data_IF_136995563753
#
_entry.id   IF_136995563753
#
_cell.length_a   1.000
_cell.length_b   1.000
_cell.length_c   1.000
_cell.angle_alpha   90.00
_cell.angle_beta   90.00
_cell.angle_gamma   90.00
#
_symmetry.space_group_name_H-M   'P 1'
#
loop_
_entity.id
_entity.type
_entity.pdbx_description
1 polymer ?
#
# COMPACT_ATOMS: atom_id res chain seq x y z
N UNK A 1 6.15 -1.83 6.92
CA UNK A 1 4.60 -1.37 7.15
C UNK A 1 3.96 -0.85 5.94
N UNK A 2 2.90 -1.25 5.91
CA UNK A 2 1.95 0.02 4.25
C UNK A 2 0.77 0.15 4.89
N UNK A 3 1.05 1.63 4.98
CA UNK A 3 -0.92 2.41 5.02
C UNK A 3 -1.52 2.47 3.82
N UNK A 4 -2.63 1.94 3.60
CA UNK A 4 -3.36 2.14 2.07
C UNK A 4 -4.56 2.86 2.35
N UNK A 5 -4.83 3.85 1.90
CA UNK A 5 -6.37 4.23 1.70
C UNK A 5 -6.97 4.36 0.21
N UNK A 6 -8.33 4.64 -0.26
CA UNK A 6 -8.35 4.59 -1.15
C UNK A 6 -9.87 5.17 -0.87
N UNK A 7 -10.17 6.55 -1.70
CA UNK A 7 -11.59 6.99 -0.94
C UNK A 7 -11.33 8.52 -1.21
N UNK A 8 -12.99 9.56 -0.52
CA UNK A 8 -12.95 10.87 -0.26
C UNK A 8 -11.57 11.57 0.45
N UNK A 9 -11.04 12.64 0.16
CA UNK A 9 -10.09 12.98 0.71
C UNK A 9 -10.06 14.63 0.50
N UNK A 10 -9.02 15.15 1.55
CA UNK A 10 -8.68 16.83 1.27
C UNK A 10 -7.18 17.08 1.55
N UNK A 11 -6.80 18.28 1.71
CA UNK A 11 -5.57 18.59 2.24
C UNK A 11 -5.51 17.81 3.74
N UNK A 12 -5.91 17.72 4.52
CA UNK A 12 -5.88 17.78 5.88
C UNK A 12 -6.93 16.27 6.24
N UNK A 13 -7.47 15.72 5.75
CA UNK A 13 -8.20 14.93 5.99
C UNK A 13 -8.37 14.13 5.19
N UNK A 14 -8.92 12.39 5.67
CA UNK A 14 -9.46 11.24 4.97
C UNK A 14 -10.81 11.36 5.00
N UNK A 15 -12.05 11.25 3.83
CA UNK A 15 -12.90 11.08 3.81
C UNK A 15 -13.96 12.52 4.59
N UNK A 16 -15.16 12.69 4.30
CA UNK A 16 -16.01 13.43 5.33
C UNK A 16 -16.47 13.29 6.64
N UNK A 17 -16.18 11.91 6.98
CA UNK A 17 -16.28 11.30 8.34
C UNK A 17 -14.97 11.37 8.94
N UNK A 18 -13.99 12.18 8.34
CA UNK A 18 -12.54 12.22 8.97
C UNK A 18 -12.08 11.29 10.19
N UNK A 19 -11.67 10.35 9.23
CA UNK A 19 -11.74 8.73 9.57
C UNK A 19 -9.66 8.73 9.65
N UNK A 20 -8.87 10.23 9.23
CA UNK A 20 -7.73 10.53 9.62
C UNK A 20 -8.06 12.03 9.43
N UNK A 21 -7.29 12.85 10.26
CA UNK A 21 -7.34 14.29 10.19
C UNK A 21 -5.74 14.54 10.37
N UNK A 22 -5.13 15.46 10.02
CA UNK A 22 -4.19 16.10 9.93
C UNK A 22 -3.25 16.16 11.04
N UNK A 23 -3.55 16.37 12.48
CA UNK A 23 -3.32 16.65 13.79
C UNK A 23 -3.22 14.91 14.57
N UNK A 24 -3.93 13.95 13.73
CA UNK A 24 -3.88 12.42 14.26
C UNK A 24 -2.14 12.15 13.61
N UNK A 25 -1.74 12.35 12.94
CA UNK A 25 -0.73 11.94 12.30
C UNK A 25 0.57 12.26 13.20
N UNK A 26 0.72 13.00 13.98
CA UNK A 26 1.59 13.40 15.06
C UNK A 26 1.41 13.18 16.21
N UNK A 27 0.36 12.18 16.39
CA UNK A 27 -0.22 11.27 18.03
C UNK A 27 0.62 9.94 17.31
N UNK A 28 0.65 9.25 15.95
CA UNK A 28 1.00 7.98 15.86
C UNK A 28 2.39 7.80 16.42
N UNK A 29 2.98 6.65 16.73
CA UNK A 29 4.46 6.31 17.07
C UNK A 29 4.58 5.33 16.43
N UNK A 30 5.40 4.95 15.29
CA UNK A 30 6.05 4.15 14.79
C UNK A 30 7.66 3.35 15.40
N UNK A 31 7.46 2.22 15.73
CA UNK A 31 8.76 1.38 15.29
C UNK A 31 9.70 1.36 14.20
N UNK A 32 8.87 1.63 12.76
CA UNK A 32 8.94 1.38 12.14
C UNK A 32 8.52 2.47 11.18
N UNK A 33 9.10 3.37 10.26
CA UNK A 33 7.92 4.39 9.53
C UNK A 33 7.43 3.71 8.52
N UNK A 34 6.10 3.64 8.19
CA UNK A 34 5.54 3.13 7.21
C UNK A 34 5.44 3.65 5.93
N UNK A 35 5.57 3.40 4.82
CA UNK A 35 5.12 3.19 3.59
C UNK A 35 3.48 4.06 3.54
N UNK A 36 3.36 5.41 3.03
CA UNK A 36 1.92 5.42 3.04
C UNK A 36 1.48 5.44 1.20
N UNK A 37 0.17 4.78 1.54
CA UNK A 37 -0.72 5.05 0.01
C UNK A 37 -1.89 5.55 0.14
N UNK A 38 -2.05 6.74 -0.27
CA UNK A 38 -3.10 7.71 -0.21
C UNK A 38 -3.94 8.21 -1.81
N UNK A 39 -5.04 6.92 -2.20
CA UNK A 39 -5.65 7.63 -3.64
C UNK A 39 -6.98 8.49 -2.99
N UNK A 40 -6.39 9.63 -2.99
CA UNK A 40 -7.79 10.61 -2.23
C UNK A 40 -7.77 11.19 -3.49
N UNK A 41 -8.14 12.92 -2.83
CA UNK A 41 -7.55 14.21 -3.90
C UNK A 41 -7.14 14.54 -2.63
N UNK A 42 -6.43 15.62 -3.63
CA UNK A 42 -5.88 16.68 -2.87
C UNK A 42 -5.00 17.01 -1.44
N UNK A 43 -4.42 15.41 -0.96
CA UNK A 43 -4.03 15.30 0.15
C UNK A 43 -2.38 15.81 0.50
N UNK A 44 -2.02 16.09 -0.80
CA UNK A 44 -0.10 16.54 -0.94
C UNK A 44 -0.41 18.10 -1.94
N UNK A 45 -0.96 18.90 -1.91
CA UNK A 45 -0.68 20.09 -2.51
C UNK A 45 0.28 20.93 -1.99
N UNK A 46 1.69 20.06 -2.81
CA UNK A 46 2.77 20.91 -1.69
C UNK A 46 3.01 21.98 -2.52
N UNK A 47 2.26 23.18 -3.27
CA UNK A 47 2.40 24.06 -3.52
C UNK A 47 1.15 25.07 -2.94
N UNK A 48 0.86 24.66 -2.11
CA UNK A 48 -0.03 25.55 -1.10
C UNK A 48 0.56 26.16 -0.11
N UNK A 49 0.05 27.32 0.21
CA UNK A 49 0.55 28.60 1.30
C UNK A 49 0.15 27.60 2.70
N UNK A 50 -0.47 26.54 3.35
CA UNK A 50 -0.31 25.50 4.24
C UNK A 50 -0.02 24.46 4.33
N UNK A 51 0.93 24.15 5.32
CA UNK A 51 1.21 22.61 5.27
C UNK A 51 -0.25 21.47 5.03
N UNK A 52 0.34 20.46 4.35
CA UNK A 52 -0.64 19.93 3.78
C UNK A 52 -0.62 18.32 4.61
N UNK A 53 -1.50 17.37 5.15
CA UNK A 53 -1.78 16.18 5.99
C UNK A 53 -0.31 15.47 5.23
N UNK A 54 -0.46 15.30 4.02
CA UNK A 54 0.73 14.48 3.08
C UNK A 54 2.04 15.09 3.24
N UNK A 55 2.32 16.22 3.70
CA UNK A 55 3.64 16.65 4.10
C UNK A 55 4.08 16.44 5.89
N UNK A 56 2.64 16.44 6.37
CA UNK A 56 3.33 16.05 7.53
C UNK A 56 3.36 14.99 7.95
N UNK A 57 3.12 14.17 6.78
CA UNK A 57 2.86 12.88 6.95
C UNK A 57 4.68 12.17 6.81
N UNK A 58 5.35 12.64 5.66
CA UNK A 58 6.49 12.95 5.15
C UNK A 58 7.53 13.83 5.73
N UNK A 59 7.28 14.71 6.57
CA UNK A 59 8.39 15.77 7.59
C UNK A 59 8.07 14.91 9.04
N UNK A 60 7.31 14.14 9.21
CA UNK A 60 7.68 13.57 10.67
C UNK A 60 8.34 12.83 10.83
N UNK A 61 9.40 12.74 11.75
CA UNK A 61 10.45 11.42 12.00
C UNK A 61 9.82 10.22 12.75
N UNK A 62 8.43 10.65 13.25
CA UNK A 62 7.99 9.61 14.47
C UNK A 62 6.81 9.01 14.13
N UNK A 63 6.28 9.32 13.21
CA UNK A 63 4.34 9.02 13.38
C UNK A 63 4.25 9.58 12.15
N UNK A 64 5.17 9.72 11.27
CA UNK A 64 5.23 9.70 9.61
C UNK A 64 5.07 8.35 8.76
N UNK A 65 6.00 8.64 7.63
CA UNK A 65 6.23 7.91 6.39
C UNK A 65 7.27 7.74 5.90
N UNK A 66 8.14 6.76 5.69
CA UNK A 66 9.61 6.55 4.90
C UNK A 66 9.16 7.33 3.82
N UNK A 67 8.07 7.02 3.24
CA UNK A 67 7.80 7.28 1.55
C UNK A 67 6.41 7.65 1.64
N UNK A 68 5.57 8.26 0.71
CA UNK A 68 4.28 8.86 0.58
C UNK A 68 3.83 8.74 -1.02
N UNK A 69 3.06 7.42 -1.79
CA UNK A 69 2.77 7.58 -2.90
C UNK A 69 1.05 8.32 -2.48
N UNK A 70 0.64 9.48 -3.20
CA UNK A 70 -0.07 10.59 -2.70
C UNK A 70 -0.93 11.32 -4.15
N UNK A 71 -1.61 12.04 -3.82
CA UNK A 71 -1.99 13.00 -4.90
C UNK A 71 -2.24 14.37 -4.39
N UNK A 72 -1.83 15.06 -5.70
CA UNK A 72 -1.42 17.14 -5.62
C UNK A 72 -2.61 17.38 -5.92
N UNK A 73 -4.00 17.00 -6.73
CA UNK A 73 -4.96 17.79 -7.18
C UNK A 73 -5.65 16.77 -6.80
N UNK A 74 -7.35 17.11 -7.32
CA UNK A 74 -8.39 16.66 -7.53
C UNK A 74 -8.63 15.33 -8.31
N UNK A 75 -8.68 14.19 -8.07
CA UNK A 75 -8.71 12.83 -8.81
C UNK A 75 -9.77 11.99 -8.97
N UNK A 76 -10.54 11.40 -9.89
CA UNK A 76 -11.79 10.82 -9.90
C UNK A 76 -11.24 9.34 -8.89
N UNK A 77 -12.83 8.73 -8.43
CA UNK A 77 -13.13 7.91 -7.82
C UNK A 77 -12.06 6.32 -8.57
N UNK A 78 -12.54 6.37 -9.84
CA UNK A 78 -12.25 5.08 -10.61
C UNK A 78 -10.75 5.72 -11.18
N UNK A 79 -10.15 6.42 -11.44
CA UNK A 79 -8.48 6.61 -11.19
C UNK A 79 -7.83 6.24 -9.85
N UNK A 80 -8.66 6.83 -8.81
CA UNK A 80 -7.75 6.46 -7.40
C UNK A 80 -8.07 4.66 -7.65
N UNK A 81 -9.04 3.88 -7.93
CA UNK A 81 -8.81 3.11 -7.79
C UNK A 81 -8.24 2.28 -8.51
N UNK A 82 -8.10 2.23 -9.84
CA UNK A 82 -7.50 2.13 -10.62
C UNK A 82 -5.25 2.59 -10.74
N UNK A 83 -5.43 2.77 -10.66
CA UNK A 83 -3.51 3.81 -9.57
C UNK A 83 -3.01 2.82 -9.09
N UNK A 84 -3.97 3.06 -7.53
CA UNK A 84 -4.02 2.43 -6.49
C UNK A 84 -3.65 0.92 -6.72
N UNK A 85 -4.76 0.24 -7.17
CA UNK A 85 -4.98 -1.56 -7.52
C UNK A 85 -3.64 -1.71 -8.60
N UNK A 86 -3.52 -0.96 -9.22
CA UNK A 86 -1.92 -1.46 -10.58
C UNK A 86 -0.86 -0.85 -9.90
N UNK A 87 -0.55 0.13 -8.67
CA UNK A 87 0.40 -0.06 -7.69
C UNK A 87 0.93 -0.94 -6.66
N UNK A 88 -0.20 -1.47 -6.20
CA UNK A 88 0.34 -2.62 -5.18
C UNK A 88 0.37 -3.64 -6.19
N UNK A 89 -0.09 -4.20 -7.33
CA UNK A 89 -0.02 -5.31 -8.17
C UNK A 89 1.79 -4.93 -8.60
N UNK A 90 2.35 -3.80 -8.92
CA UNK A 90 3.72 -3.31 -9.47
C UNK A 90 4.85 -3.73 -8.20
N UNK A 91 3.85 -3.03 -6.82
CA UNK A 91 5.54 -3.23 -5.58
C UNK A 91 5.28 -4.95 -5.54
N UNK A 92 4.43 -5.56 -5.42
CA UNK A 92 4.48 -7.11 -5.20
C UNK A 92 5.11 -7.78 -6.02
N UNK A 93 4.99 -7.66 -7.06
CA UNK A 93 5.36 -8.33 -8.35
C UNK A 93 7.05 -8.21 -8.58
N UNK A 94 7.62 -9.89 -8.17
CA UNK A 94 8.67 -9.83 -8.41
C UNK A 94 9.24 -9.72 -10.16
N UNK A 95 10.03 -9.27 -10.44
CA UNK A 95 11.27 -9.94 -11.97
C UNK A 95 12.68 -10.51 -11.56
N UNK A 96 12.64 -11.47 -11.73
CA UNK A 96 13.95 -12.30 -11.65
C UNK A 96 14.01 -12.75 -10.19
N UNK A 97 12.91 -12.64 -9.60
CA UNK A 97 13.33 -13.35 -7.79
C UNK A 97 13.58 -11.73 -6.96
N UNK A 98 13.71 -10.52 -7.25
CA UNK A 98 13.39 -8.95 -7.02
C UNK A 98 12.54 -8.25 -7.12
N UNK A 99 12.22 -7.83 -5.81
CA UNK A 99 11.23 -6.75 -5.96
C UNK A 99 11.46 -5.01 -6.60
N UNK A 100 10.49 -4.66 -7.14
CA UNK A 100 10.78 -3.05 -7.60
C UNK A 100 11.37 -2.47 -6.68
N UNK A 101 12.01 -1.60 -6.92
CA UNK A 101 11.99 -0.02 -6.31
C UNK A 101 10.12 0.30 -6.28
N UNK A 102 10.46 1.57 -5.43
CA UNK A 102 9.13 2.37 -5.29
C UNK A 102 9.24 3.08 -6.58
N UNK A 103 10.22 3.60 -7.51
CA UNK A 103 10.47 4.58 -8.35
C UNK A 103 9.83 3.53 -9.61
N UNK A 104 10.59 2.51 -9.33
CA UNK A 104 10.00 1.12 -10.89
C UNK A 104 8.61 0.78 -9.98
N UNK A 105 8.36 1.06 -9.59
CA UNK A 105 7.09 0.17 -9.39
C UNK A 105 5.79 1.39 -9.62
N UNK A 106 6.03 2.41 -9.08
CA UNK A 106 5.10 3.21 -9.30
C UNK A 106 4.99 3.75 -10.85
N UNK A 107 6.08 3.84 -12.01
CA UNK A 107 6.84 4.06 -13.17
C UNK A 107 5.56 2.92 -13.73
N UNK A 108 5.76 1.87 -13.59
CA UNK A 108 5.13 0.60 -14.28
C UNK A 108 3.51 0.91 -14.09
N UNK A 109 3.30 1.04 -12.84
CA UNK A 109 2.05 1.70 -12.61
C UNK A 109 0.88 2.50 -13.38
N UNK A 110 2.00 3.34 -13.07
CA UNK A 110 1.55 4.84 -14.19
C UNK A 110 1.33 4.53 -15.61
N UNK A 111 2.54 3.57 -16.19
CA UNK A 111 2.58 3.43 -17.91
C UNK A 111 1.72 1.73 -18.26
N UNK A 112 0.91 1.41 -17.17
CA UNK A 112 -0.28 0.07 -17.41
C UNK A 112 -1.67 0.76 -17.32
N UNK A 113 -1.51 2.18 -16.88
CA UNK A 113 -2.70 3.00 -16.83
C UNK A 113 -2.65 3.38 -18.54
N UNK A 114 -3.21 3.26 -19.42
CA UNK A 114 -3.34 3.88 -20.20
C UNK A 114 -4.89 4.13 -20.78
N UNK A 115 -4.73 5.42 -20.68
CA UNK A 115 -5.72 6.21 -20.71
C UNK A 115 -5.65 7.14 -21.80
N UNK A 116 -6.29 7.79 -22.80
CA UNK A 116 -6.48 8.70 -24.10
C UNK A 116 -7.20 10.28 -23.26
N UNK A 117 -7.84 9.67 -21.98
CA UNK A 117 -8.50 11.33 -21.74
C UNK A 117 -7.94 11.51 -20.33
N UNK A 118 -6.89 10.52 -19.80
CA UNK A 118 -6.59 10.89 -18.73
C UNK A 118 -5.16 10.99 -17.81
N UNK A 119 -4.43 11.57 -19.31
CA UNK A 119 -2.96 11.73 -18.90
C UNK A 119 -3.05 12.85 -17.51
N UNK A 120 -3.43 14.06 -17.50
CA UNK A 120 -3.57 14.86 -16.09
C UNK A 120 -3.95 13.85 -14.96
N UNK A 121 -4.68 12.99 -14.90
CA UNK A 121 -4.96 12.35 -13.88
C UNK A 121 -3.92 11.67 -12.74
N UNK A 122 -3.44 10.76 -14.12
CA UNK A 122 -2.26 9.81 -13.64
C UNK A 122 -1.04 11.09 -13.52
N UNK A 123 -0.86 12.19 -13.83
CA UNK A 123 0.28 13.32 -13.45
C UNK A 123 -0.26 13.76 -11.55
N UNK A 124 -1.15 13.48 -11.82
CA UNK A 124 -1.78 14.11 -10.45
C UNK A 124 -1.54 13.25 -9.06
N UNK A 125 -0.71 12.19 -9.12
CA UNK A 125 -0.23 11.13 -8.47
C UNK A 125 1.42 11.37 -8.10
N UNK A 126 2.11 11.45 -7.42
CA UNK A 126 3.19 11.17 -7.17
C UNK A 126 4.40 10.15 -5.96
N UNK A 127 5.23 10.44 -5.84
CA UNK A 127 5.79 9.76 -4.98
C UNK A 127 7.05 10.56 -3.96
N UNK A 128 6.89 11.19 -2.79
CA UNK A 128 7.36 11.75 -1.56
C UNK A 128 8.25 10.67 -1.07
N UNK A 129 9.16 10.84 -1.46
CA UNK A 129 10.88 10.04 -0.58
C UNK A 129 11.66 9.47 -1.71
N UNK A 130 12.29 7.99 -1.53
CA UNK A 130 13.32 7.96 -2.22
C UNK A 130 12.75 7.29 -3.53
N UNK A 131 12.69 6.97 -4.51
CA UNK A 131 12.57 6.29 -5.42
C UNK A 131 13.26 5.05 -5.34
N UNK A 132 14.82 5.22 -5.02
CA UNK A 132 15.77 4.42 -4.97
C UNK A 132 15.25 2.81 -3.89
N UNK A 133 14.57 3.43 -2.83
CA UNK A 133 14.15 2.33 -1.92
C UNK A 133 13.73 1.18 -2.52
N UNK A 134 13.48 -0.37 -1.87
CA UNK A 134 12.91 -1.12 -1.86
C UNK A 134 12.30 -1.59 -0.56
N UNK A 135 11.11 -2.51 -0.86
CA UNK A 135 10.76 -3.01 0.26
C UNK A 135 11.21 -4.26 0.72
N UNK A 136 11.55 -4.39 2.41
CA UNK A 136 11.29 -5.28 2.81
C UNK A 136 10.62 -6.44 2.35
N UNK A 137 10.79 -7.30 1.97
CA UNK A 137 9.69 -8.19 1.47
C UNK A 137 10.23 -9.47 2.88
N UNK A 138 9.62 -10.80 2.82
CA UNK A 138 9.38 -11.53 3.67
C UNK A 138 10.53 -12.74 2.87
N UNK A 139 11.42 -13.08 4.04
CA UNK A 139 11.79 -14.39 3.33
C UNK A 139 11.67 -15.34 3.40
N UNK A 140 10.65 -15.70 4.10
CA UNK A 140 9.94 -17.12 4.11
C UNK A 140 8.75 -17.05 3.69
N UNK A 141 8.15 -18.36 3.55
CA UNK A 141 6.84 -18.35 3.04
C UNK A 141 5.81 -19.14 3.84
N UNK A 142 4.76 -18.90 3.94
CA UNK A 142 3.88 -19.18 4.48
C UNK A 142 2.90 -20.55 3.75
N UNK A 143 2.95 -22.07 3.82
CA UNK A 143 2.27 -22.78 3.29
C UNK A 143 1.12 -23.38 4.12
N UNK A 144 0.05 -23.30 4.36
CA UNK A 144 -1.19 -24.12 5.07
C UNK A 144 -1.41 -25.34 4.87
N UNK A 145 -1.43 -26.21 5.74
CA UNK A 145 -0.86 -27.70 5.62
C UNK A 145 -2.46 -28.31 5.83
N UNK A 146 -3.18 -27.82 6.59
CA UNK A 146 -4.22 -28.21 6.99
C UNK A 146 -5.88 -27.47 7.77
N UNK A 147 -6.53 -28.02 7.67
CA UNK A 147 -7.80 -27.18 7.46
C UNK A 147 -9.05 -27.58 8.63
N UNK A 148 -9.01 -27.72 9.77
CA UNK A 148 -10.19 -28.06 10.37
C UNK A 148 -9.81 -29.58 10.92
N UNK A 149 -8.01 -29.66 10.87
CA UNK A 149 -7.57 -31.08 11.55
C UNK A 149 -7.29 -31.67 9.83
N UNK A 150 -7.74 -31.49 8.85
CA UNK A 150 -8.07 -32.28 7.41
C UNK A 150 -6.97 -31.29 6.88
N UNK A 151 -5.92 -32.14 5.78
CA UNK A 151 -5.09 -31.84 4.61
C UNK A 151 -6.10 -30.81 3.76
N UNK A 152 -5.56 -30.15 3.19
CA UNK A 152 -5.89 -29.13 2.20
C UNK A 152 -6.49 -29.75 0.94
N UNK A 153 -7.65 -29.79 0.29
CA UNK A 153 -8.30 -30.50 -0.63
C UNK A 153 -7.81 -29.67 -1.76
N UNK A 154 -7.74 -30.92 -3.04
CA UNK A 154 -7.51 -30.10 -4.48
C UNK A 154 -8.44 -29.06 -4.82
N UNK A 155 -9.92 -29.29 -4.44
CA UNK A 155 -10.73 -28.45 -4.98
C UNK A 155 -10.69 -27.50 -3.45
N UNK A 156 -11.33 -26.51 -4.31
CA UNK A 156 -11.76 -25.19 -3.60
C UNK A 156 -12.58 -25.36 -2.49
N UNK A 157 -12.53 -25.03 -0.84
CA UNK A 157 -12.67 -25.46 0.06
C UNK A 157 -13.53 -24.39 0.57
N UNK A 158 -15.52 -24.36 1.22
CA UNK A 158 -16.45 -23.57 0.92
C UNK A 158 -15.66 -23.41 2.70
N UNK A 159 -16.39 -22.38 2.76
CA UNK A 159 -15.97 -22.20 4.40
C UNK A 159 -17.33 -21.15 4.62
N UNK A 160 -18.44 -21.30 5.97
CA UNK A 160 -19.23 -20.37 6.01
C UNK A 160 -19.04 -19.27 6.70
N UNK A 161 -19.46 -17.96 6.84
CA UNK A 161 -19.89 -17.02 7.10
C UNK A 161 -19.53 -17.32 8.84
N UNK A 162 -18.57 -16.84 9.52
CA UNK A 162 -18.64 -16.39 10.80
C UNK A 162 -18.62 -18.03 11.43
N UNK A 163 -17.90 -19.03 10.74
CA UNK A 163 -17.66 -20.38 11.12
C UNK A 163 -16.57 -20.14 11.86
N UNK A 164 -15.78 -21.00 12.83
CA UNK A 164 -14.65 -21.16 14.06
C UNK A 164 -14.10 -22.01 12.99
N UNK A 165 -12.37 -21.31 12.20
CA UNK A 165 -11.96 -22.38 11.47
C UNK A 165 -10.71 -22.11 12.00
N UNK A 166 -9.95 -23.81 12.04
CA UNK A 166 -8.65 -23.71 12.81
C UNK A 166 -7.85 -24.41 11.22
N UNK A 167 -6.64 -23.43 11.36
CA UNK A 167 -5.62 -23.63 9.89
C UNK A 167 -4.32 -23.64 10.82
N UNK A 168 -3.80 -24.40 10.11
CA UNK A 168 -2.18 -25.24 10.38
C UNK A 168 -1.64 -25.02 8.99
N UNK A 169 -0.66 -24.76 9.37
CA UNK A 169 0.76 -23.88 8.17
C UNK A 169 2.06 -24.46 8.82
N UNK A 170 3.06 -24.32 7.92
CA UNK A 170 4.53 -24.25 8.18
C UNK A 170 5.22 -23.12 7.82
N UNK A 171 5.74 -22.77 8.21
CA UNK A 171 7.04 -21.73 7.58
C UNK A 171 8.40 -22.14 6.95
N UNK A 172 8.29 -21.58 5.70
CA UNK A 172 9.24 -22.15 4.52
C UNK A 172 10.58 -21.33 4.12
N UNK A 173 11.85 -22.41 4.25
CA UNK A 173 12.86 -20.86 4.43
C UNK A 173 12.66 -20.76 2.74
N UNK A 174 13.61 -19.76 1.98
CA UNK A 174 13.53 -19.81 0.62
C UNK A 174 13.75 -20.61 -0.25
N UNK A 175 14.61 -21.72 0.27
CA UNK A 175 15.01 -23.10 -0.33
C UNK A 175 13.95 -23.85 -0.52
N UNK A 176 13.17 -23.65 0.61
CA UNK A 176 11.66 -24.43 0.55
C UNK A 176 11.60 -25.48 1.78
N UNK A 177 12.96 -25.48 2.31
CA UNK A 177 13.07 -26.23 3.92
C UNK A 177 12.05 -25.76 4.69
N UNK A 178 11.51 -26.29 5.79
CA UNK A 178 10.84 -25.68 6.90
C UNK A 178 11.92 -25.07 7.66
N UNK A 179 11.03 -23.86 8.11
CA UNK A 179 11.52 -23.18 9.22
C UNK A 179 11.44 -24.24 10.97
N UNK A 180 12.40 -24.07 11.26
CA UNK A 180 12.02 -24.64 12.76
C UNK A 180 12.77 -23.64 14.29
N UNK A 181 12.75 -22.70 13.94
CA UNK A 181 13.20 -21.89 14.95
C UNK A 181 11.98 -21.31 15.10
#
# INVERSE_FOLDING_TARGET
>A
MLINYTGHGSKDSWSDEKVLIQSDISQFTYSTLPIWITATCDFTPFDALLTSAGEDVFLNAKSGGIALFTTMRVAYPDQNFKINSTLIESLFKQTDGVYPTLGEAIMQAKRKIVLSSDLHQKMNFILIGDPALRLSSPKSSIRVTEINGKPIPEEPLTLSALQKVSVKGVILNPDGSKDTD
#
